data_IF_747088165869
#
_entry.id   IF_747088165869
#
_cell.length_a   1.000
_cell.length_b   1.000
_cell.length_c   1.000
_cell.angle_alpha   90.00
_cell.angle_beta   90.00
_cell.angle_gamma   90.00
#
_symmetry.space_group_name_H-M   'P 1'
#
loop_
_entity.id
_entity.type
_entity.pdbx_description
1 polymer ?
#
# COMPACT_ATOMS: atom_id res chain seq x y z
N UNK A 1 -2.93 1.83 7.02
CA UNK A 1 -1.44 0.70 6.81
C UNK A 1 -2.30 -0.47 5.99
N UNK A 2 -1.93 -1.53 5.51
CA UNK A 2 -1.92 -2.70 5.36
C UNK A 2 -0.98 -4.12 5.18
N UNK A 3 -0.99 -4.86 4.99
CA UNK A 3 -0.46 -6.07 5.12
C UNK A 3 -0.56 -7.33 3.83
N UNK A 4 0.79 -7.25 2.75
CA UNK A 4 0.13 -8.01 1.34
C UNK A 4 0.27 -9.64 2.03
N UNK A 5 0.33 -10.41 0.95
CA UNK A 5 0.53 -11.75 1.61
C UNK A 5 1.79 -12.49 1.44
N UNK A 6 3.12 -11.46 1.47
CA UNK A 6 4.40 -12.05 1.96
C UNK A 6 4.85 -11.71 3.49
N UNK A 7 3.58 -11.12 4.11
CA UNK A 7 4.11 -10.18 5.10
C UNK A 7 4.54 -8.72 5.25
N UNK A 8 4.52 -8.38 3.88
CA UNK A 8 4.94 -6.95 4.02
C UNK A 8 4.19 -5.92 4.27
N UNK A 9 4.68 -5.03 5.48
CA UNK A 9 3.76 -3.67 5.88
C UNK A 9 3.85 -2.74 5.08
N UNK A 10 2.87 -2.08 4.21
CA UNK A 10 2.65 -0.96 3.97
C UNK A 10 1.93 0.56 4.07
N UNK A 11 2.86 1.53 4.54
CA UNK A 11 2.38 2.36 5.17
C UNK A 11 2.28 3.59 4.79
N UNK A 12 1.42 4.38 4.79
CA UNK A 12 1.46 6.36 4.62
C UNK A 12 2.71 6.67 5.34
N UNK A 13 3.14 7.37 4.80
CA UNK A 13 4.82 7.91 5.54
C UNK A 13 4.94 9.31 4.60
N UNK A 14 6.26 9.97 5.26
CA UNK A 14 6.86 11.19 4.57
C UNK A 14 6.89 10.49 3.24
N UNK A 15 7.25 11.91 2.17
CA UNK A 15 7.38 11.00 0.91
C UNK A 15 6.11 10.08 0.35
N UNK A 16 5.27 9.25 0.80
CA UNK A 16 4.42 8.90 0.11
C UNK A 16 4.03 7.48 0.67
N UNK A 17 4.12 6.19 0.03
CA UNK A 17 3.99 5.22 0.91
C UNK A 17 5.39 3.86 1.09
N UNK A 18 5.63 4.08 1.95
CA UNK A 18 6.89 3.55 2.77
C UNK A 18 6.17 1.75 2.65
N UNK A 19 7.28 1.06 2.55
CA UNK A 19 7.32 -1.10 2.59
C UNK A 19 8.45 -1.39 3.28
N UNK A 20 7.61 -2.14 4.27
CA UNK A 20 8.69 -3.01 4.97
C UNK A 20 8.44 -4.24 5.49
N UNK A 21 9.72 -5.29 5.18
CA UNK A 21 9.33 -6.59 5.13
C UNK A 21 9.13 -7.19 6.79
N UNK A 22 8.43 -8.28 6.89
CA UNK A 22 7.84 -8.73 7.78
C UNK A 22 8.83 -8.22 9.33
N UNK A 23 10.23 -8.28 9.18
CA UNK A 23 10.79 -8.60 10.09
C UNK A 23 11.26 -7.10 10.49
N UNK A 24 10.30 -5.73 10.09
CA UNK A 24 10.64 -4.46 9.83
C UNK A 24 11.91 -3.99 8.78
N UNK A 25 12.24 -4.60 8.10
CA UNK A 25 13.59 -4.10 7.45
C UNK A 25 12.58 -3.08 6.41
N UNK A 26 13.82 -2.09 5.93
CA UNK A 26 13.00 -0.86 4.83
C UNK A 26 12.85 -1.36 3.64
N UNK A 27 11.98 -0.92 2.76
CA UNK A 27 12.37 -1.84 1.42
C UNK A 27 12.53 -0.57 0.32
N UNK A 28 11.71 0.60 0.66
CA UNK A 28 11.63 1.48 -0.35
C UNK A 28 10.17 2.65 0.19
N UNK A 29 9.97 3.10 -0.56
CA UNK A 29 8.83 4.22 -0.79
C UNK A 29 7.81 4.31 -2.42
N UNK A 30 7.24 4.38 -2.03
CA UNK A 30 6.43 5.01 -3.63
C UNK A 30 5.99 5.93 -3.22
N UNK A 31 6.90 6.83 -3.95
CA UNK A 31 7.10 8.44 -4.25
C UNK A 31 5.58 8.65 -4.54
N UNK A 32 4.89 9.86 -4.38
CA UNK A 32 4.05 10.75 -4.48
C UNK A 32 3.67 12.36 -4.50
N UNK A 33 3.54 12.96 -5.46
CA UNK A 33 3.04 14.37 -5.30
C UNK A 33 2.39 15.42 -3.97
N UNK A 34 1.44 13.77 -3.67
CA UNK A 34 0.91 14.48 -2.42
C UNK A 34 1.09 13.40 -1.55
N UNK A 35 0.48 14.08 -0.32
CA UNK A 35 1.04 13.23 1.14
C UNK A 35 -0.44 12.07 1.16
N UNK A 36 -0.31 10.97 0.99
CA UNK A 36 -1.10 10.23 1.28
C UNK A 36 -1.74 9.94 2.67
N UNK A 37 -2.93 9.85 2.49
CA UNK A 37 -3.76 9.77 4.39
C UNK A 37 -4.05 8.29 4.38
N UNK A 38 -4.19 7.57 3.54
CA UNK A 38 -4.56 5.95 3.37
C UNK A 38 -4.30 5.26 2.12
N UNK A 39 -4.22 4.01 2.23
CA UNK A 39 -4.13 3.22 1.03
C UNK A 39 -4.92 1.83 0.97
N UNK A 40 -5.02 0.62 0.54
CA UNK A 40 -5.35 -0.17 0.43
C UNK A 40 -5.14 -0.85 -1.17
N UNK A 41 -5.30 -2.24 -0.98
CA UNK A 41 -4.99 -3.26 -1.82
C UNK A 41 -6.52 -3.23 -2.49
N UNK A 42 -6.71 -3.40 -3.69
CA UNK A 42 -8.02 -3.97 -4.63
C UNK A 42 -8.23 -4.88 -5.97
N UNK A 43 -8.94 -3.69 -6.58
CA UNK A 43 -8.94 -4.64 -7.96
C UNK A 43 -8.55 -6.04 -7.95
N UNK A 44 -8.99 -6.83 -9.62
CA UNK A 44 -8.16 -8.48 -9.38
C UNK A 44 -7.44 -9.29 -8.67
N UNK A 45 -7.70 -10.28 -8.22
CA UNK A 45 -6.49 -10.76 -7.21
C UNK A 45 -5.55 -9.51 -6.15
N UNK A 46 -6.13 -8.57 -5.79
CA UNK A 46 -5.66 -7.17 -4.71
C UNK A 46 -4.60 -6.98 -5.53
N UNK A 47 -4.34 -6.80 -6.58
CA UNK A 47 -3.08 -6.66 -7.11
C UNK A 47 -2.72 -4.93 -7.37
N UNK A 48 -3.88 -4.23 -7.23
CA UNK A 48 -3.64 -2.94 -7.22
C UNK A 48 -3.95 -1.91 -5.92
N UNK A 49 -2.96 -1.24 -5.72
CA UNK A 49 -2.69 -0.46 -4.51
C UNK A 49 -3.40 0.93 -5.18
N UNK A 50 -4.37 1.46 -4.23
CA UNK A 50 -5.00 3.05 -3.76
C UNK A 50 -4.69 3.17 -3.28
N UNK A 51 -4.49 4.52 -3.36
CA UNK A 51 -4.17 5.28 -2.21
C UNK A 51 -4.70 6.78 -2.11
N UNK A 52 -5.36 7.44 -1.40
CA UNK A 52 -6.05 8.45 -1.29
C UNK A 52 -5.01 9.64 -0.82
N UNK A 53 -4.87 10.77 -1.17
CA UNK A 53 -3.88 11.53 -0.70
C UNK A 53 -4.50 13.09 -1.17
N UNK A 54 -4.69 13.94 0.01
CA UNK A 54 -4.87 15.42 -0.30
C UNK A 54 -6.51 15.29 -1.49
N UNK A 55 -6.24 15.62 -2.38
CA UNK A 55 -7.41 15.96 -3.39
C UNK A 55 -7.68 15.42 -4.54
N UNK A 56 -6.51 13.52 -4.44
CA UNK A 56 -6.68 12.59 -5.34
C UNK A 56 -6.53 11.62 -4.98
N UNK A 57 -7.31 10.49 -5.78
CA UNK A 57 -6.86 9.38 -5.66
C UNK A 57 -6.33 8.80 -6.73
N UNK A 58 -4.77 8.19 -6.15
CA UNK A 58 -4.50 6.99 -6.95
C UNK A 58 -4.18 5.97 -6.94
N UNK A 59 -3.76 5.48 -8.30
CA UNK A 59 -4.13 3.78 -8.19
C UNK A 59 -2.58 3.59 -8.96
N UNK A 60 -1.92 2.59 -8.19
CA UNK A 60 -0.78 2.03 -9.20
C UNK A 60 -0.77 0.44 -9.12
N UNK A 61 -0.77 -0.43 -10.23
CA UNK A 61 -0.56 -2.43 -10.40
C UNK A 61 0.80 -2.50 -9.70
N UNK A 62 0.70 -3.40 -8.92
CA UNK A 62 1.83 -3.83 -8.14
C UNK A 62 2.30 -5.59 -8.13
N UNK A 63 3.67 -5.98 -8.28
CA UNK A 63 3.36 -7.36 -7.95
C UNK A 63 3.03 -7.94 -7.19
N UNK A 64 2.80 -7.31 -5.77
CA UNK A 64 2.55 -7.47 -4.52
C UNK A 64 1.17 -7.72 -4.85
N UNK A 65 0.33 -9.01 -3.44
CA UNK A 65 -1.40 -9.34 -3.30
C UNK A 65 -1.64 -8.60 -1.75
N UNK A 66 -2.42 -8.10 -1.88
CA UNK A 66 -2.93 -7.18 -0.89
C UNK A 66 -3.78 -8.72 0.00
N UNK A 67 -3.65 -8.69 1.43
CA UNK A 67 -4.43 -10.32 2.03
C UNK A 67 -6.46 -9.32 1.86
N UNK A 68 -6.60 -10.35 1.42
CA UNK A 68 -7.77 -10.44 1.07
C UNK A 68 -8.59 -10.36 2.71
N UNK A 69 -9.59 -8.98 3.12
CA UNK A 69 -10.23 -9.06 4.22
C UNK A 69 -10.65 -9.81 4.63
N UNK A 70 -10.75 -10.80 5.95
CA UNK A 70 -11.89 -11.71 5.93
C UNK A 70 -13.11 -11.41 5.70
N UNK A 71 -14.73 -11.94 5.60
CA UNK A 71 -16.04 -12.00 5.64
C UNK A 71 -16.09 -11.49 7.18
N UNK A 72 -16.90 -10.86 7.97
CA UNK A 72 -16.95 -10.79 9.30
C UNK A 72 -18.34 -12.22 8.94
#
# INVERSE_FOLDING_TARGET
MKVDTEGRLWTTGAGGISVHTALGEYLGVFELDEHAANLTFGGDGFSSLFMTAGTSVYRIETTARGIVPGSR
#
